data_IF_399206016150
#
_entry.id   IF_399206016150
#
_cell.length_a   1.000
_cell.length_b   1.000
_cell.length_c   1.000
_cell.angle_alpha   90.00
_cell.angle_beta   90.00
_cell.angle_gamma   90.00
#
_symmetry.space_group_name_H-M   'P 1'
#
loop_
_entity.id
_entity.type
_entity.pdbx_description
1 polymer ?
#
# COMPACT_ATOMS: atom_id res chain seq x y z
N UNK A 1 -7.96 -6.67 29.24
CA UNK A 1 -6.52 -6.69 28.55
C UNK A 1 -6.60 -6.67 27.48
N UNK A 2 -5.58 -5.63 26.59
CA UNK A 2 -5.62 -5.53 25.39
C UNK A 2 -4.62 -6.96 24.63
N UNK A 3 -5.38 -7.71 23.77
CA UNK A 3 -4.61 -8.76 23.50
C UNK A 3 -3.38 -8.57 22.51
N UNK A 4 -2.24 -9.04 23.28
CA UNK A 4 -0.72 -8.37 22.65
C UNK A 4 -0.74 -9.52 21.17
N UNK A 5 -0.52 -8.58 20.52
CA UNK A 5 -0.04 -9.57 19.22
C UNK A 5 1.04 -9.73 19.16
N UNK A 6 1.22 -11.01 18.66
CA UNK A 6 2.48 -11.90 18.33
C UNK A 6 3.18 -10.84 16.89
N UNK A 7 4.26 -10.84 17.14
CA UNK A 7 4.88 -10.74 15.96
C UNK A 7 5.79 -11.96 15.50
N UNK A 8 5.20 -12.31 13.85
CA UNK A 8 6.50 -13.30 13.22
C UNK A 8 6.35 -13.31 11.92
N UNK A 9 6.82 -13.82 11.24
CA UNK A 9 8.12 -13.30 9.83
C UNK A 9 8.99 -12.50 10.01
N UNK A 10 8.85 -11.62 9.13
CA UNK A 10 9.40 -10.71 9.25
C UNK A 10 9.64 -9.46 10.55
N UNK A 11 8.61 -9.83 11.11
CA UNK A 11 8.53 -9.20 12.80
C UNK A 11 8.71 -10.10 13.67
N UNK A 12 9.10 -11.28 13.69
CA UNK A 12 9.38 -12.19 14.72
C UNK A 12 10.92 -11.63 15.22
N UNK A 13 11.42 -12.22 16.58
CA UNK A 13 12.02 -12.13 17.74
C UNK A 13 13.04 -13.22 17.37
N UNK A 14 12.69 -14.31 16.61
CA UNK A 14 13.19 -15.23 16.42
C UNK A 14 14.50 -15.37 15.23
N UNK A 15 15.76 -15.90 15.19
CA UNK A 15 16.59 -15.42 14.55
C UNK A 15 16.53 -16.56 13.46
N UNK A 16 15.76 -18.08 13.79
CA UNK A 16 15.27 -18.79 12.78
C UNK A 16 14.04 -18.32 11.51
N UNK A 17 13.61 -17.33 12.40
CA UNK A 17 12.56 -16.80 11.15
C UNK A 17 12.94 -15.23 10.72
N UNK A 18 13.61 -14.32 11.30
CA UNK A 18 14.53 -13.07 10.80
C UNK A 18 15.59 -12.88 11.12
N UNK A 19 16.06 -13.63 10.62
CA UNK A 19 17.52 -13.84 10.59
C UNK A 19 18.23 -12.61 10.66
N UNK A 20 17.83 -11.25 9.89
CA UNK A 20 18.58 -9.96 9.85
C UNK A 20 18.23 -8.65 10.87
N UNK A 21 16.49 -8.79 11.13
CA UNK A 21 15.98 -8.20 12.25
C UNK A 21 15.74 -8.49 13.52
N UNK A 22 16.01 -9.59 13.74
CA UNK A 22 15.31 -10.50 15.03
C UNK A 22 15.80 -9.79 16.35
N UNK A 23 16.56 -8.71 16.44
CA UNK A 23 16.89 -7.93 17.29
C UNK A 23 16.87 -6.32 17.23
N UNK A 24 15.99 -5.93 16.01
CA UNK A 24 15.31 -4.59 15.63
C UNK A 24 14.45 -4.19 16.78
N UNK A 25 13.90 -3.16 17.02
CA UNK A 25 13.00 -2.05 17.46
C UNK A 25 11.69 -2.94 16.74
N UNK A 26 10.73 -2.83 17.06
CA UNK A 26 9.56 -3.51 15.97
C UNK A 26 8.60 -2.66 16.34
N UNK A 27 7.58 -2.18 15.42
CA UNK A 27 6.35 -1.69 15.92
C UNK A 27 5.52 -1.70 14.75
N UNK A 28 4.31 -2.50 15.33
CA UNK A 28 3.01 -2.64 14.54
C UNK A 28 1.84 -1.85 14.74
N UNK A 29 1.73 -0.78 13.47
CA UNK A 29 0.99 0.35 13.65
C UNK A 29 -0.70 -0.63 12.78
N UNK A 30 -1.51 -0.59 13.97
CA UNK A 30 -3.22 -0.80 13.17
C UNK A 30 -3.59 -0.08 12.02
N UNK A 31 -4.31 -0.43 10.91
CA UNK A 31 -4.93 0.05 10.13
C UNK A 31 -6.10 0.15 10.27
N UNK A 32 -6.19 1.30 10.47
CA UNK A 32 -7.81 1.89 10.81
C UNK A 32 -8.50 3.01 10.00
N UNK A 33 -7.46 4.07 9.14
CA UNK A 33 -8.09 5.22 8.57
C UNK A 33 -9.13 4.70 7.19
N UNK A 34 -8.66 3.41 6.46
CA UNK A 34 -9.62 3.33 4.80
C UNK A 34 -8.52 4.41 4.15
N UNK A 35 -7.32 5.20 4.13
CA UNK A 35 -6.42 5.44 3.17
C UNK A 35 -5.36 5.73 2.74
N UNK A 36 -4.98 4.26 2.97
CA UNK A 36 -3.11 3.86 3.67
C UNK A 36 -2.45 5.10 3.96
N UNK A 37 -3.45 5.56 5.11
CA UNK A 37 -2.60 6.78 5.85
C UNK A 37 -3.08 8.02 5.15
N UNK A 38 -3.24 8.77 4.26
CA UNK A 38 -3.53 9.82 3.16
C UNK A 38 -4.46 10.79 4.30
N UNK A 39 -5.26 10.00 4.76
CA UNK A 39 -6.72 11.19 4.48
C UNK A 39 -6.75 12.40 5.78
N UNK A 40 -6.68 13.17 6.04
CA UNK A 40 -7.09 14.25 6.74
C UNK A 40 -8.16 15.26 6.78
N UNK A 41 -9.39 14.40 7.33
CA UNK A 41 -11.04 14.95 7.22
C UNK A 41 -10.81 16.09 8.44
N UNK A 42 -11.08 17.34 8.45
CA UNK A 42 -11.66 17.86 9.77
C UNK A 42 -12.53 17.42 10.48
N UNK A 43 -13.80 17.46 9.77
CA UNK A 43 -15.32 17.55 10.14
C UNK A 43 -15.07 15.84 10.25
N UNK A 44 -16.31 14.92 11.65
CA UNK A 44 -16.48 13.72 11.88
C UNK A 44 -17.36 13.65 10.59
N UNK A 45 -17.54 12.66 10.00
CA UNK A 45 -18.67 11.85 8.93
C UNK A 45 -20.03 12.27 9.63
N UNK A 46 -20.79 12.91 9.45
CA UNK A 46 -22.02 12.96 10.27
C UNK A 46 -23.47 11.97 10.01
N UNK A 47 -23.20 11.43 9.19
CA UNK A 47 -24.07 9.97 8.37
C UNK A 47 -23.65 8.91 9.28
N UNK A 48 -21.80 9.16 9.28
CA UNK A 48 -21.58 7.50 9.55
C UNK A 48 -20.80 7.63 10.95
N UNK A 49 -20.59 8.46 11.92
CA UNK A 49 -20.10 8.59 12.73
C UNK A 49 -18.45 8.52 12.21
N UNK A 50 -17.67 8.62 11.25
CA UNK A 50 -16.51 8.25 10.84
C UNK A 50 -15.61 8.89 10.86
N UNK A 51 -14.47 8.83 11.11
CA UNK A 51 -13.18 9.93 11.32
C UNK A 51 -12.15 9.21 9.84
N UNK A 52 -12.02 10.74 9.10
CA UNK A 52 -11.13 9.99 7.65
C UNK A 52 -10.06 10.60 7.87
N UNK A 53 -9.34 10.63 9.54
CA UNK A 53 -7.97 10.93 9.42
C UNK A 53 -6.77 10.27 9.71
N UNK A 54 -6.17 9.76 8.35
CA UNK A 54 -5.02 8.77 8.32
C UNK A 54 -3.58 9.70 8.59
N UNK A 55 -3.79 10.30 7.58
CA UNK A 55 -2.32 11.09 7.84
C UNK A 55 -1.86 11.79 9.35
N UNK A 56 -2.71 12.22 10.13
CA UNK A 56 -3.01 12.81 11.26
C UNK A 56 -2.34 11.19 12.24
N UNK A 57 -2.56 10.39 12.12
CA UNK A 57 -2.24 8.86 12.71
C UNK A 57 -0.68 8.32 12.54
N UNK A 58 -0.50 8.62 11.16
CA UNK A 58 0.67 8.73 10.44
C UNK A 58 1.81 9.62 11.29
N UNK A 59 1.41 10.67 11.59
CA UNK A 59 2.33 11.16 12.32
C UNK A 59 2.41 11.63 13.65
N UNK A 60 1.45 11.34 14.38
CA UNK A 60 1.17 11.13 15.93
C UNK A 60 2.03 9.68 16.05
N UNK A 61 1.69 8.78 15.54
CA UNK A 61 2.20 7.78 15.59
C UNK A 61 4.11 7.56 15.22
N UNK A 62 4.64 8.55 14.74
CA UNK A 62 5.99 8.76 14.18
C UNK A 62 6.56 9.19 15.60
N UNK A 63 5.94 10.39 15.52
CA UNK A 63 6.42 11.53 17.38
C UNK A 63 6.20 10.73 17.93
N UNK A 64 5.66 10.50 18.15
CA UNK A 64 5.71 9.27 19.72
C UNK A 64 6.84 8.32 19.83
N UNK A 65 6.90 8.21 18.61
CA UNK A 65 8.11 6.89 18.36
C UNK A 65 9.05 7.63 18.60
N UNK A 66 9.46 8.97 17.88
CA UNK A 66 10.37 9.73 18.20
C UNK A 66 11.04 10.18 19.51
N UNK A 67 10.26 10.17 20.26
CA UNK A 67 10.13 10.72 21.64
C UNK A 67 10.75 9.46 22.50
N UNK A 68 10.02 8.52 21.99
CA UNK A 68 10.54 6.83 22.80
C UNK A 68 11.72 6.36 22.26
N UNK A 69 12.58 7.20 21.17
CA UNK A 69 14.20 6.71 20.76
C UNK A 69 14.15 6.72 20.09
N UNK A 70 13.05 6.40 18.68
CA UNK A 70 13.55 6.20 17.35
C UNK A 70 14.34 7.66 16.71
N UNK A 71 14.33 8.81 17.46
CA UNK A 71 15.25 10.38 17.20
C UNK A 71 16.50 9.78 16.79
N UNK A 72 17.16 8.41 17.38
CA UNK A 72 18.30 7.74 17.91
C UNK A 72 18.77 6.58 17.34
N UNK A 73 17.84 6.29 16.42
CA UNK A 73 18.10 4.99 15.61
C UNK A 73 18.85 5.58 14.35
N UNK A 74 19.90 4.21 14.61
CA UNK A 74 20.97 4.38 13.41
C UNK A 74 20.52 4.25 11.39
N UNK A 75 19.76 2.95 11.76
CA UNK A 75 19.14 2.27 10.51
C UNK A 75 17.46 2.80 10.95
N UNK A 76 16.41 3.09 10.40
CA UNK A 76 15.07 2.69 10.35
C UNK A 76 14.36 2.62 8.78
N UNK A 77 13.23 1.47 9.37
CA UNK A 77 12.61 0.88 8.07
C UNK A 77 11.11 1.07 8.49
N UNK A 78 10.90 1.77 7.38
CA UNK A 78 9.01 1.86 6.89
C UNK A 78 8.66 0.31 6.49
N UNK A 79 7.58 -0.35 6.75
CA UNK A 79 7.08 -1.58 6.27
C UNK A 79 5.84 -1.80 6.04
N UNK A 80 5.24 -2.21 5.46
CA UNK A 80 3.57 -2.76 5.32
C UNK A 80 3.42 -3.29 4.12
N UNK A 81 2.02 -4.46 4.31
CA UNK A 81 1.46 -4.89 3.91
C UNK A 81 0.39 -4.60 2.88
N UNK A 82 0.03 -4.91 1.80
CA UNK A 82 -1.44 -4.52 1.02
C UNK A 82 -1.57 -3.17 0.78
N UNK A 83 -2.30 -2.59 1.11
CA UNK A 83 -2.43 -1.09 2.17
C UNK A 83 -1.74 -0.26 2.77
N UNK A 84 -1.50 -1.20 3.87
CA UNK A 84 0.19 -0.54 4.31
C UNK A 84 1.16 -0.46 3.42
N UNK A 85 1.28 -1.78 2.23
CA UNK A 85 2.42 -1.47 1.30
C UNK A 85 2.30 -0.01 0.38
N UNK A 86 0.82 0.25 0.31
CA UNK A 86 1.09 1.75 -0.66
C UNK A 86 0.87 2.81 -0.15
N UNK A 87 0.50 2.52 1.59
CA UNK A 87 1.37 3.52 2.57
C UNK A 87 2.63 4.17 2.29
N UNK A 88 3.66 2.70 2.42
CA UNK A 88 4.96 3.42 2.57
C UNK A 88 5.45 3.60 1.05
N UNK A 89 4.66 3.09 0.06
CA UNK A 89 4.95 4.07 -1.45
C UNK A 89 4.77 5.62 -1.02
N UNK A 90 3.30 5.73 -1.05
CA UNK A 90 3.18 6.86 -0.43
C UNK A 90 4.13 8.24 0.25
N UNK A 91 4.40 7.36 1.78
CA UNK A 91 4.97 7.87 2.53
C UNK A 91 6.52 7.69 2.93
N UNK A 92 6.77 7.17 2.27
CA UNK A 92 8.55 6.76 2.13
C UNK A 92 9.30 7.94 2.02
N UNK A 93 9.11 9.04 1.90
CA UNK A 93 9.86 10.27 1.59
C UNK A 93 9.77 11.07 2.92
N UNK A 94 8.23 11.01 2.98
CA UNK A 94 7.93 11.72 4.10
C UNK A 94 8.02 11.65 5.51
N UNK A 95 8.37 10.14 5.43
CA UNK A 95 9.01 9.26 6.86
C UNK A 95 10.70 9.53 6.95
N UNK A 96 11.27 9.48 5.85
CA UNK A 96 12.91 10.18 5.81
C UNK A 96 12.99 11.41 6.55
N UNK A 97 12.03 12.11 6.14
CA UNK A 97 12.46 13.74 6.48
C UNK A 97 11.92 14.08 7.95
N UNK A 98 11.28 13.20 8.30
CA UNK A 98 10.38 13.28 10.17
C UNK A 98 11.60 12.87 10.98
N UNK A 99 12.95 11.44 10.59
CA UNK A 99 13.99 11.23 11.32
C UNK A 99 15.18 11.90 10.81
N UNK A 100 16.72 12.03 12.05
CA UNK A 100 17.37 12.69 11.80
C UNK A 100 18.09 12.73 10.27
N UNK A 101 19.11 13.27 9.80
CA UNK A 101 19.69 13.34 8.42
C UNK A 101 20.76 12.08 8.78
N UNK A 102 21.48 11.55 9.64
CA UNK A 102 22.40 11.03 10.43
C UNK A 102 21.54 9.60 10.44
N UNK A 103 20.28 9.12 10.21
CA UNK A 103 19.86 7.94 10.57
C UNK A 103 19.36 7.38 9.05
N UNK A 104 19.56 6.50 8.88
CA UNK A 104 19.86 5.78 7.41
C UNK A 104 18.32 5.31 7.56
N UNK A 105 17.20 5.41 6.19
CA UNK A 105 16.29 5.42 6.10
C UNK A 105 15.87 4.54 4.88
N UNK A 106 15.18 3.48 5.05
CA UNK A 106 14.89 2.27 3.86
C UNK A 106 13.63 2.72 3.94
N UNK A 107 13.04 1.80 2.82
CA UNK A 107 11.48 1.63 2.62
C UNK A 107 10.99 -0.11 2.15
N UNK A 108 10.25 -0.61 2.92
CA UNK A 108 9.38 -1.78 1.49
C UNK A 108 8.30 -2.17 1.60
N UNK A 109 7.82 -1.92 0.54
CA UNK A 109 6.56 -2.28 0.26
C UNK A 109 6.22 -3.48 -0.03
N UNK A 110 5.09 -4.40 0.65
CA UNK A 110 4.87 -5.83 0.36
C UNK A 110 3.82 -5.35 0.05
N UNK A 111 3.08 -6.21 -1.20
CA UNK A 111 1.45 -6.99 -2.45
C UNK A 111 1.37 -4.96 -2.02
N UNK A 112 1.83 -4.02 -2.60
CA UNK A 112 1.20 -2.85 -1.78
C UNK A 112 1.36 -1.82 -3.68
N UNK A 113 1.40 -2.48 -4.65
CA UNK A 113 1.73 -2.45 -5.54
C UNK A 113 0.11 -2.56 -6.96
N UNK A 114 -0.75 -1.70 -6.63
CA UNK A 114 -1.89 -1.63 -7.27
C UNK A 114 -1.52 -1.12 -8.44
N UNK A 115 -1.99 -1.59 -9.25
CA UNK A 115 -2.29 -2.04 -11.14
C UNK A 115 -3.36 -0.66 -11.93
N UNK A 116 -3.43 -0.02 -11.66
CA UNK A 116 -4.48 0.80 -12.96
C UNK A 116 -4.32 -0.02 -14.24
N UNK A 117 -5.77 -0.54 -14.25
CA UNK A 117 -5.82 -1.66 -15.55
C UNK A 117 -7.26 -1.44 -15.55
N UNK A 118 -8.30 -1.80 -16.65
CA UNK A 118 -9.31 -2.45 -17.13
C UNK A 118 -9.92 -3.56 -16.17
N UNK A 119 -11.26 -3.64 -15.77
CA UNK A 119 -11.53 -5.14 -15.71
C UNK A 119 -11.74 -5.86 -16.79
N UNK A 120 -12.14 -7.45 -16.55
CA UNK A 120 -12.28 -8.31 -17.58
C UNK A 120 -14.02 -7.89 -18.84
N UNK A 121 -14.65 -6.34 -17.50
CA UNK A 121 -15.81 -6.22 -18.70
C UNK A 121 -15.44 -4.43 -19.11
N UNK A 122 -13.88 -4.52 -19.10
CA UNK A 122 -13.57 -3.40 -19.42
C UNK A 122 -13.71 -1.96 -18.63
N UNK A 123 -14.19 -2.23 -17.73
CA UNK A 123 -14.47 -0.74 -16.57
C UNK A 123 -13.25 -0.62 -16.37
N UNK A 124 -13.30 1.11 -15.93
CA UNK A 124 -12.31 1.65 -15.04
C UNK A 124 -12.24 1.41 -13.55
N UNK A 125 -12.96 0.43 -13.02
CA UNK A 125 -13.74 0.58 -11.67
C UNK A 125 -12.47 0.56 -10.44
N UNK A 126 -11.33 0.08 -10.54
CA UNK A 126 -10.30 0.47 -9.27
C UNK A 126 -10.06 1.86 -9.40
N UNK A 127 -9.98 2.83 -10.34
CA UNK A 127 -10.11 4.11 -10.78
C UNK A 127 -10.62 4.98 -9.88
N UNK A 128 -12.02 4.89 -10.08
CA UNK A 128 -13.33 4.94 -9.87
C UNK A 128 -13.14 4.61 -8.37
N UNK A 129 -13.27 3.38 -7.71
CA UNK A 129 -12.50 3.16 -6.25
C UNK A 129 -11.98 4.24 -6.02
N UNK A 130 -10.67 4.34 -6.32
CA UNK A 130 -9.39 5.19 -5.83
C UNK A 130 -9.91 6.77 -5.61
N UNK A 131 -10.92 7.02 -6.85
CA UNK A 131 -10.85 8.23 -6.83
C UNK A 131 -12.51 8.46 -5.73
N UNK A 132 -13.01 7.74 -5.31
CA UNK A 132 -13.66 7.94 -4.05
C UNK A 132 -13.39 7.79 -2.76
N UNK A 133 -12.09 7.07 -2.46
CA UNK A 133 -11.29 6.94 -1.73
C UNK A 133 -10.21 8.49 -1.57
N UNK A 134 -9.87 9.16 -2.30
CA UNK A 134 -9.23 10.17 -2.55
C UNK A 134 -10.65 11.06 -1.91
N UNK A 135 -11.44 11.72 -2.53
CA UNK A 135 -12.69 12.24 -2.65
C UNK A 135 -13.28 12.39 -1.12
N UNK A 136 -13.22 11.18 -0.27
CA UNK A 136 -13.90 11.01 1.14
C UNK A 136 -12.87 11.10 1.89
N UNK A 137 -11.66 10.81 1.70
CA UNK A 137 -11.01 11.32 2.75
C UNK A 137 -9.64 12.57 2.43
N UNK A 138 -10.65 13.42 1.94
CA UNK A 138 -9.09 14.72 1.33
C UNK A 138 -7.97 14.28 0.99
N UNK A 139 -7.65 12.68 0.22
CA UNK A 139 -6.43 12.73 0.45
C UNK A 139 -5.11 13.12 -0.23
N UNK A 140 -5.48 14.10 -1.42
CA UNK A 140 -5.26 15.06 -2.31
C UNK A 140 -3.75 15.73 -1.58
N UNK A 141 -4.20 16.36 -0.52
CA UNK A 141 -3.18 17.65 0.18
C UNK A 141 -1.83 16.42 1.25
N UNK A 142 -1.96 14.98 1.25
CA UNK A 142 -1.35 14.67 1.54
C UNK A 142 -0.07 13.22 0.71
N UNK A 143 -0.45 13.72 -0.21
CA UNK A 143 0.11 12.92 -1.54
C UNK A 143 1.30 13.23 -2.01
N UNK A 144 2.40 12.68 -2.73
CA UNK A 144 3.71 13.22 -3.19
C UNK A 144 3.35 14.67 -4.20
N UNK A 145 3.66 15.13 -3.79
CA UNK A 145 3.77 17.00 -4.65
C UNK A 145 4.07 16.84 -6.09
N UNK A 146 5.11 15.87 -6.36
CA UNK A 146 5.25 15.48 -7.25
C UNK A 146 4.80 14.67 -8.37
N UNK A 147 3.83 14.07 -7.87
CA UNK A 147 2.77 13.39 -8.28
C UNK A 147 1.46 13.77 -8.77
N UNK A 148 1.26 14.66 -7.46
CA UNK A 148 0.12 16.09 -7.30
C UNK A 148 -0.52 17.00 -8.47
N UNK A 149 0.90 17.35 -8.85
CA UNK A 149 1.59 18.50 -9.85
C UNK A 149 0.87 18.02 -11.33
N UNK A 150 1.10 16.59 -11.69
CA UNK A 150 0.61 16.22 -13.03
C UNK A 150 -0.89 16.07 -13.09
N UNK A 151 -1.86 16.27 -12.38
CA UNK A 151 -3.03 16.37 -12.69
C UNK A 151 -3.67 15.31 -11.75
N UNK A 152 -4.41 14.54 -12.16
CA UNK A 152 -5.37 14.14 -11.31
C UNK A 152 -4.83 13.21 -10.15
N UNK A 153 -5.10 13.43 -8.92
CA UNK A 153 -4.98 13.25 -7.66
C UNK A 153 -4.74 11.58 -7.50
N UNK A 154 -6.35 11.37 -7.96
CA UNK A 154 -6.24 9.43 -7.77
C UNK A 154 -5.32 9.08 -8.32
N UNK A 155 -4.56 9.43 -9.61
CA UNK A 155 -3.66 8.68 -10.16
C UNK A 155 -2.02 8.35 -8.96
N UNK A 156 -2.31 9.37 -8.39
CA UNK A 156 -1.02 8.84 -7.31
C UNK A 156 -1.29 7.85 -6.36
N UNK A 157 -2.75 7.13 -6.20
CA UNK A 157 -2.89 5.83 -5.37
C UNK A 157 -2.65 5.06 -6.27
N UNK A 158 -2.00 4.85 -7.44
CA UNK A 158 -1.22 3.88 -8.04
C UNK A 158 0.32 3.84 -8.29
N UNK A 159 1.02 3.26 -7.80
CA UNK A 159 2.45 3.18 -7.25
C UNK A 159 3.12 3.66 -8.74
N UNK A 160 2.89 3.12 -10.18
CA UNK A 160 3.36 2.94 -11.30
C UNK A 160 3.84 4.93 -11.30
N UNK A 161 2.80 6.22 -10.32
CA UNK A 161 2.98 7.26 -10.97
C UNK A 161 3.48 7.59 -9.87
N UNK A 162 3.95 7.21 -8.52
CA UNK A 162 4.38 7.77 -7.69
C UNK A 162 6.42 7.01 -7.47
N UNK A 163 5.97 5.91 -7.12
CA UNK A 163 7.50 4.97 -6.65
C UNK A 163 8.75 5.52 -7.91
N UNK A 164 8.60 5.64 -9.46
CA UNK A 164 10.04 5.90 -9.94
C UNK A 164 10.36 7.85 -8.99
N UNK A 165 9.31 8.67 -8.81
CA UNK A 165 9.62 9.35 -8.21
C UNK A 165 10.15 9.61 -6.67
N UNK A 166 9.84 8.42 -5.98
CA UNK A 166 10.52 8.45 -4.53
C UNK A 166 11.60 8.55 -4.76
N UNK A 167 12.69 9.14 -3.56
CA UNK A 167 14.22 9.57 -3.70
C UNK A 167 14.70 8.38 -2.66
N UNK A 168 14.16 8.18 -1.49
CA UNK A 168 14.39 7.42 -0.29
C UNK A 168 14.57 5.79 -1.02
N UNK A 169 15.60 4.87 -0.52
CA UNK A 169 15.71 3.88 -1.48
C UNK A 169 14.13 2.46 -0.95
N UNK A 170 13.41 2.22 -1.67
CA UNK A 170 12.29 1.77 -1.61
C UNK A 170 12.17 0.28 -2.62
N UNK A 171 12.29 -0.37 -1.50
CA UNK A 171 11.48 -2.31 -2.01
C UNK A 171 11.06 -2.18 -2.23
N UNK A 172 10.31 -3.14 -3.40
CA UNK A 172 8.88 -3.48 -4.24
C UNK A 172 8.97 -4.27 -4.13
N UNK A 173 7.78 -5.90 -3.29
CA UNK A 173 7.71 -6.52 -3.10
C UNK A 173 6.70 -7.15 -3.67
N UNK A 174 6.43 -7.67 -4.64
CA UNK A 174 4.61 -8.10 -5.23
C UNK A 174 4.83 -9.31 -5.76
N UNK A 175 3.94 -9.99 -5.34
CA UNK A 175 3.27 -10.83 -6.45
C UNK A 175 3.23 -10.51 -7.99
N UNK A 176 3.75 -11.46 -8.83
CA UNK A 176 3.51 -11.55 -10.83
C UNK A 176 1.87 -11.68 -10.51
N UNK A 177 1.42 -12.38 -9.95
CA UNK A 177 -0.43 -12.83 -10.22
C UNK A 177 -1.06 -11.96 -8.42
N UNK A 178 -0.67 -11.26 -8.11
CA UNK A 178 -1.26 -10.73 -6.84
C UNK A 178 -2.99 -10.71 -6.77
N UNK A 179 -3.39 -12.08 -5.93
CA UNK A 179 -4.66 -12.58 -5.76
C UNK A 179 -5.85 -11.59 -5.13
N UNK A 180 -5.45 -10.34 -4.99
CA UNK A 180 -6.28 -9.31 -4.38
C UNK A 180 -6.71 -8.67 -5.99
N UNK A 181 -5.49 -8.39 -6.55
CA UNK A 181 -5.86 -7.58 -8.37
C UNK A 181 -6.39 -8.20 -8.72
N UNK A 182 -6.34 -9.76 -9.09
CA UNK A 182 -6.89 -10.69 -10.32
C UNK A 182 -8.68 -10.51 -9.17
N UNK A 183 -8.52 -10.65 -7.91
CA UNK A 183 -9.82 -10.79 -7.93
C UNK A 183 -10.86 -9.76 -7.71
N UNK A 184 -10.25 -8.96 -7.17
CA UNK A 184 -11.38 -7.61 -6.78
C UNK A 184 -11.27 -6.09 -7.84
N UNK A 185 -9.71 -6.59 -8.69
CA UNK A 185 -9.65 -5.52 -9.71
C UNK A 185 -9.81 -5.86 -11.39
N UNK A 186 -9.31 -7.16 -11.94
CA UNK A 186 -9.00 -7.50 -12.75
C UNK A 186 -10.63 -8.38 -12.91
N UNK A 187 -10.89 -9.42 -12.04
CA UNK A 187 -12.52 -10.05 -11.82
C UNK A 187 -13.31 -9.96 -11.23
N UNK A 188 -13.62 -8.71 -10.53
CA UNK A 188 -14.83 -8.09 -9.25
C UNK A 188 -15.75 -9.14 -9.60
N UNK A 189 -16.81 -9.12 -8.39
CA UNK A 189 -18.03 -9.63 -8.82
C UNK A 189 -19.43 -9.10 -10.24
N UNK A 190 -18.82 -7.33 -10.11
CA UNK A 190 -19.54 -6.80 -10.63
C UNK A 190 -19.06 -7.00 -12.15
N UNK A 191 -18.02 -7.27 -12.11
CA UNK A 191 -17.40 -7.50 -14.17
C UNK A 191 -17.58 -9.09 -14.45
N UNK A 192 -17.97 -9.47 -13.94
CA UNK A 192 -18.17 -10.84 -13.41
C UNK A 192 -19.85 -11.72 -13.06
N UNK A 193 -20.84 -11.33 -13.73
CA UNK A 193 -22.13 -11.65 -13.21
C UNK A 193 -22.54 -13.34 -13.42
N UNK A 194 -22.10 -13.96 -14.60
CA UNK A 194 -22.38 -14.69 -14.80
C UNK A 194 -21.56 -15.67 -13.71
N UNK A 195 -20.47 -15.59 -12.89
CA UNK A 195 -19.62 -16.32 -12.12
C UNK A 195 -18.20 -17.22 -13.01
N UNK A 196 -18.39 -16.65 -14.66
CA UNK A 196 -17.35 -17.47 -14.87
C UNK A 196 -15.94 -17.58 -15.22
N UNK A 197 -15.38 -16.60 -14.00
CA UNK A 197 -14.09 -16.40 -13.30
C UNK A 197 -14.05 -16.77 -11.80
N UNK A 198 -15.08 -17.06 -11.05
CA UNK A 198 -14.74 -17.74 -9.93
C UNK A 198 -14.26 -18.45 -9.18
N UNK A 199 -13.90 -19.68 -10.25
CA UNK A 199 -13.07 -20.72 -9.66
C UNK A 199 -11.64 -20.23 -9.93
N UNK A 200 -11.20 -19.58 -11.19
CA UNK A 200 -10.03 -18.96 -11.61
C UNK A 200 -9.20 -17.51 -10.91
N UNK A 201 -10.01 -16.85 -9.95
CA UNK A 201 -9.56 -16.30 -9.26
C UNK A 201 -9.52 -16.33 -8.00
N UNK A 202 -9.90 -17.45 -7.26
CA UNK A 202 -9.75 -17.85 -6.27
C UNK A 202 -8.97 -18.73 -6.44
N UNK A 203 -8.38 -19.67 -7.35
CA UNK A 203 -7.31 -20.67 -7.65
C UNK A 203 -6.83 -20.09 -9.18
N UNK A 204 -5.61 -19.93 -9.04
CA UNK A 204 -5.17 -19.92 -10.52
C UNK A 204 -4.52 -21.06 -11.29
N UNK A 205 -4.60 -21.95 -10.44
CA UNK A 205 -4.64 -23.40 -11.37
C UNK A 205 -5.94 -23.96 -12.19
N UNK A 206 -7.16 -23.56 -11.67
CA UNK A 206 -8.25 -23.27 -12.30
C UNK A 206 -8.33 -22.89 -13.49
N UNK A 207 -8.01 -21.70 -13.87
CA UNK A 207 -8.03 -20.60 -14.71
C UNK A 207 -7.96 -21.60 -16.39
N UNK A 208 -8.84 -21.22 -17.31
CA UNK A 208 -8.53 -21.83 -19.07
C UNK A 208 -7.81 -20.77 -19.43
N UNK A 209 -6.87 -21.36 -20.36
CA UNK A 209 -6.21 -20.24 -20.70
C UNK A 209 -6.42 -19.06 -21.65
N UNK A 210 -7.54 -19.10 -22.06
CA UNK A 210 -7.87 -17.39 -22.07
C UNK A 210 -8.05 -16.65 -20.94
N UNK A 211 -8.18 -16.78 -19.74
CA UNK A 211 -8.39 -16.46 -18.31
C UNK A 211 -6.69 -16.80 -18.17
N UNK A 212 -5.94 -17.32 -18.12
CA UNK A 212 -4.66 -16.64 -17.87
C UNK A 212 -3.65 -15.90 -18.80
N UNK A 213 -4.36 -15.87 -20.06
CA UNK A 213 -3.79 -14.98 -21.06
C UNK A 213 -4.68 -13.70 -20.27
N UNK A 214 -5.83 -13.73 -20.26
CA UNK A 214 -6.30 -12.22 -19.54
C UNK A 214 -5.47 -11.38 -18.31
N UNK A 215 -5.62 -12.63 -17.62
CA UNK A 215 -4.24 -12.23 -16.27
C UNK A 215 -2.96 -11.77 -17.23
N UNK A 216 -2.13 -12.38 -17.38
CA UNK A 216 -0.78 -11.77 -18.16
C UNK A 216 -0.73 -10.50 -18.73
N UNK A 217 -1.68 -10.38 -19.91
CA UNK A 217 -2.26 -9.27 -20.29
C UNK A 217 -2.81 -7.69 -19.32
N UNK A 218 -3.10 -8.09 -18.37
CA UNK A 218 -3.86 -7.68 -17.26
C UNK A 218 -2.59 -6.70 -16.11
N UNK A 219 -1.44 -7.87 -16.02
CA UNK A 219 0.31 -7.67 -15.45
C UNK A 219 1.22 -7.50 -16.50
N UNK A 220 1.05 -6.74 -17.54
CA UNK A 220 1.77 -7.00 -18.53
C UNK A 220 3.21 -6.51 -18.56
N UNK A 221 4.56 -6.88 -19.06
CA UNK A 221 5.62 -6.56 -18.48
C UNK A 221 6.05 -5.48 -17.97
N UNK A 222 5.98 -4.51 -19.21
CA UNK A 222 6.59 -2.93 -18.79
C UNK A 222 6.28 -2.22 -17.77
N UNK A 223 5.14 -3.11 -16.68
CA UNK A 223 4.87 -2.45 -15.48
C UNK A 223 5.93 -2.98 -14.52
N UNK A 224 5.87 -4.37 -14.65
CA UNK A 224 6.43 -4.87 -13.47
C UNK A 224 8.32 -5.19 -13.96
N UNK A 225 9.18 -4.86 -14.54
CA UNK A 225 10.34 -4.65 -15.18
C UNK A 225 10.80 -3.66 -14.81
N UNK A 226 10.51 -2.73 -14.25
CA UNK A 226 11.24 -1.43 -14.19
C UNK A 226 11.04 -1.02 -12.38
N UNK A 227 10.52 -2.18 -11.65
CA UNK A 227 10.78 -2.37 -9.90
C UNK A 227 11.36 -3.24 -9.56
N UNK A 228 11.97 -4.34 -10.44
CA UNK A 228 13.08 -5.04 -9.28
C UNK A 228 14.61 -4.13 -9.57
N UNK A 229 15.16 -3.53 -9.42
CA UNK A 229 16.12 -3.33 -9.10
C UNK A 229 16.48 -2.83 -7.48
#
# INVERSE_FOLDING_TARGET
MVKQLSFSGFLSDKEKFNPDFFNWNKVKVRYCDGSSFTGDVEAVDPATNLYYRGQRIFNAVVDDLLEKGMKNAQNALLSGCSAGGLSVILHCDKFRELLPQSTKVKCMADAGFFINAKTIAGTEYIKEFFSDVVTTHQSAKNLPASCTSKGDSTLCFFPQNVAPQVTTPLFILNAAYDSYQVKNILAPGIADPHGTWHDCKLDITKCSDTQLQAIQGHFNPSLCTSFLI
#
